data_IF_436605255308
#
_entry.id   IF_436605255308
#
_cell.length_a   1.000
_cell.length_b   1.000
_cell.length_c   1.000
_cell.angle_alpha   90.00
_cell.angle_beta   90.00
_cell.angle_gamma   90.00
#
_symmetry.space_group_name_H-M   'P 1'
#
loop_
_entity.id
_entity.type
_entity.pdbx_description
1 polymer ?
#
# COMPACT_ATOMS: atom_id res chain seq x y z
N UNK A 1 34.40 12.37 -1.16
CA UNK A 1 34.02 13.23 -0.43
C UNK A 1 34.82 14.74 -1.15
N UNK A 2 34.07 15.64 -1.70
CA UNK A 2 35.31 16.45 -2.15
C UNK A 2 35.66 17.92 -1.50
N UNK A 3 36.74 18.25 -1.67
CA UNK A 3 37.73 18.76 -0.47
C UNK A 3 37.15 20.33 -0.61
N UNK A 4 36.79 20.78 0.53
CA UNK A 4 36.90 22.52 0.80
C UNK A 4 37.62 23.30 0.07
N UNK A 5 36.81 24.73 -0.44
CA UNK A 5 37.19 25.08 -1.20
C UNK A 5 38.45 26.61 -1.13
N UNK A 6 38.54 26.77 0.41
CA UNK A 6 39.59 27.02 1.35
C UNK A 6 40.76 26.37 1.63
N UNK A 7 40.67 24.86 1.43
CA UNK A 7 42.11 24.59 0.93
C UNK A 7 42.61 24.41 -0.15
N UNK A 8 44.15 24.32 -0.03
CA UNK A 8 44.95 25.12 -1.15
C UNK A 8 45.33 23.36 -1.79
N UNK A 9 45.09 23.44 -3.05
CA UNK A 9 45.47 22.17 -3.93
C UNK A 9 47.26 21.77 -4.37
N UNK A 10 47.38 20.84 -3.83
CA UNK A 10 49.14 21.18 -4.16
C UNK A 10 49.34 20.89 -5.97
N UNK A 11 50.40 22.24 -6.30
CA UNK A 11 50.74 21.95 -7.36
C UNK A 11 50.92 20.89 -8.36
N UNK A 12 50.33 20.72 -9.72
CA UNK A 12 50.32 20.34 -10.52
C UNK A 12 49.42 18.59 -10.61
N UNK A 13 48.02 18.72 -9.39
CA UNK A 13 47.34 18.15 -9.46
C UNK A 13 45.88 19.17 -10.19
N UNK A 14 45.60 18.38 -11.02
CA UNK A 14 44.02 18.35 -11.37
C UNK A 14 43.02 18.20 -10.30
N UNK A 15 42.15 19.04 -9.58
CA UNK A 15 41.38 19.17 -8.75
C UNK A 15 40.30 17.37 -9.49
N UNK A 16 40.08 16.55 -9.61
CA UNK A 16 39.49 15.33 -9.32
C UNK A 16 38.14 16.11 -9.08
N UNK A 17 37.07 16.61 -9.56
CA UNK A 17 35.53 17.21 -9.56
C UNK A 17 35.10 15.51 -9.91
N UNK A 18 33.98 15.05 -8.81
CA UNK A 18 32.80 14.12 -9.80
C UNK A 18 32.07 14.36 -11.38
N UNK A 19 32.50 14.12 -12.44
CA UNK A 19 31.19 14.11 -13.24
C UNK A 19 30.37 12.92 -13.34
N UNK A 20 29.25 13.04 -13.43
CA UNK A 20 28.54 12.25 -13.42
C UNK A 20 28.67 11.98 -14.54
N UNK A 21 28.55 10.12 -14.95
CA UNK A 21 27.97 9.34 -16.12
C UNK A 21 27.07 10.09 -17.14
N UNK A 22 27.18 10.25 -17.96
CA UNK A 22 26.34 10.70 -19.26
C UNK A 22 25.18 9.89 -19.07
N UNK A 23 23.86 10.91 -18.97
CA UNK A 23 22.34 10.43 -18.32
C UNK A 23 22.11 9.83 -19.88
N UNK A 24 21.63 8.41 -20.06
CA UNK A 24 20.73 8.72 -20.58
C UNK A 24 19.56 8.81 -20.90
N UNK A 25 19.02 8.88 -22.26
CA UNK A 25 18.08 10.47 -22.78
C UNK A 25 16.75 9.70 -21.45
N UNK A 26 15.95 10.75 -21.13
CA UNK A 26 14.55 10.41 -20.83
C UNK A 26 13.58 9.50 -20.96
N UNK A 27 12.91 8.63 -19.75
CA UNK A 27 12.13 7.52 -20.40
C UNK A 27 10.98 8.15 -21.16
N UNK A 28 10.88 7.13 -21.91
CA UNK A 28 9.63 7.21 -23.21
C UNK A 28 8.37 6.29 -23.39
N UNK A 29 7.38 6.68 -23.41
CA UNK A 29 6.56 5.51 -23.18
C UNK A 29 6.58 4.82 -25.03
N UNK A 30 7.19 4.46 -25.97
CA UNK A 30 7.44 3.91 -27.08
C UNK A 30 7.67 2.59 -27.33
N UNK A 31 7.04 1.68 -26.37
CA UNK A 31 7.13 0.66 -26.15
C UNK A 31 5.15 -0.32 -26.16
N UNK A 32 5.25 -1.09 -27.64
CA UNK A 32 4.05 -1.90 -27.59
C UNK A 32 3.70 -2.20 -26.43
N UNK A 33 2.68 -1.43 -25.97
CA UNK A 33 1.11 -1.80 -24.47
C UNK A 33 1.73 -0.78 -23.77
N UNK A 34 2.74 0.00 -23.91
CA UNK A 34 2.85 1.66 -22.92
C UNK A 34 1.20 2.29 -23.34
N UNK A 35 0.52 2.33 -22.30
CA UNK A 35 -0.28 3.51 -22.28
C UNK A 35 0.42 5.33 -22.66
N UNK A 36 0.35 5.36 -24.37
CA UNK A 36 1.06 7.08 -24.55
C UNK A 36 0.54 7.96 -24.11
N UNK A 37 -1.28 7.85 -24.11
CA UNK A 37 -1.91 9.12 -23.42
C UNK A 37 -3.12 8.51 -22.44
N UNK A 38 -3.39 9.37 -21.55
CA UNK A 38 -4.54 9.19 -20.42
C UNK A 38 -3.91 8.79 -19.00
N UNK A 39 -5.01 8.95 -18.15
CA UNK A 39 -4.80 8.30 -16.75
C UNK A 39 -5.02 6.69 -16.97
N UNK A 40 -4.17 5.94 -15.73
CA UNK A 40 -4.20 5.02 -15.26
C UNK A 40 -5.76 4.58 -15.65
N UNK A 41 -6.28 3.60 -15.64
CA UNK A 41 -8.21 2.94 -14.89
C UNK A 41 -7.89 3.31 -13.69
N UNK A 42 -8.99 3.76 -13.52
CA UNK A 42 -8.94 4.23 -11.92
C UNK A 42 -10.46 3.87 -11.46
N UNK A 43 -11.04 4.03 -10.44
CA UNK A 43 -12.33 3.83 -9.64
C UNK A 43 -12.84 2.14 -9.04
N UNK A 44 -14.61 2.06 -9.31
CA UNK A 44 -14.61 0.53 -8.47
C UNK A 44 -13.92 -0.02 -9.05
N UNK A 45 -13.52 -0.80 -7.86
CA UNK A 45 -12.80 -2.90 -8.93
C UNK A 45 -11.57 -2.40 -9.61
N UNK A 46 -10.88 -1.31 -9.93
CA UNK A 46 -9.69 -1.41 -10.49
C UNK A 46 -8.55 -1.37 -9.08
N UNK A 47 -8.70 -1.08 -8.04
CA UNK A 47 -8.52 -1.05 -6.75
C UNK A 47 -7.25 0.22 -6.25
N UNK A 48 -6.60 0.34 -5.32
CA UNK A 48 -5.43 1.56 -5.74
C UNK A 48 -4.10 1.21 -5.32
N UNK A 49 -3.59 2.08 -6.55
CA UNK A 49 -2.55 1.56 -6.78
C UNK A 49 -1.49 2.10 -5.68
N UNK A 50 -0.44 1.58 -5.23
CA UNK A 50 0.60 2.21 -4.04
C UNK A 50 1.76 1.13 -3.99
N UNK A 51 3.24 1.70 -3.58
CA UNK A 51 4.72 0.87 -3.76
C UNK A 51 4.24 -0.23 -2.56
N UNK A 52 5.24 -1.26 -2.71
CA UNK A 52 5.36 -1.83 -1.20
C UNK A 52 4.25 -2.55 -0.88
N UNK A 53 2.98 -3.26 -1.48
CA UNK A 53 1.75 -4.24 -1.07
C UNK A 53 2.40 -5.32 -0.51
N UNK A 54 3.85 -5.89 -0.89
CA UNK A 54 4.35 -6.89 -0.26
C UNK A 54 5.16 -6.82 1.29
N UNK A 55 5.30 -5.69 1.51
CA UNK A 55 5.45 -4.74 3.20
C UNK A 55 4.42 -5.07 3.95
N UNK A 56 3.05 -4.61 3.63
CA UNK A 56 2.24 -4.28 4.39
C UNK A 56 1.43 -5.84 4.61
N UNK A 57 1.79 -6.62 4.13
CA UNK A 57 2.00 -8.34 4.18
C UNK A 57 2.85 -8.61 5.56
N UNK A 58 3.99 -8.33 5.66
CA UNK A 58 4.68 -7.95 6.58
C UNK A 58 4.24 -7.39 7.59
N UNK A 59 3.56 -6.24 7.84
CA UNK A 59 3.17 -5.66 9.19
C UNK A 59 1.76 -6.47 9.35
N UNK A 60 1.22 -6.82 8.50
CA UNK A 60 0.00 -7.71 8.81
C UNK A 60 0.27 -8.90 9.74
N UNK A 61 1.42 -9.56 9.64
CA UNK A 61 1.68 -10.28 10.50
C UNK A 61 1.43 -9.84 12.01
N UNK A 62 2.06 -9.38 12.41
CA UNK A 62 2.12 -8.53 13.49
C UNK A 62 0.80 -8.36 14.27
N UNK A 63 -0.25 -8.16 13.74
CA UNK A 63 -1.59 -8.16 14.02
C UNK A 63 -2.44 -9.22 14.27
N UNK A 64 -1.99 -10.51 13.27
CA UNK A 64 -2.78 -11.84 13.53
C UNK A 64 -2.93 -11.74 15.00
N UNK A 65 -2.15 -12.11 15.73
CA UNK A 65 -2.44 -12.60 17.52
C UNK A 65 -3.35 -11.15 18.01
N UNK A 66 -3.58 -10.21 17.17
CA UNK A 66 -4.41 -9.50 18.17
C UNK A 66 -5.77 -9.66 17.67
N UNK A 67 -6.57 -10.14 16.69
CA UNK A 67 -7.42 -10.54 16.02
C UNK A 67 -8.56 -11.09 16.61
N UNK A 68 -9.63 -10.08 17.08
CA UNK A 68 -11.07 -10.67 17.45
C UNK A 68 -11.93 -11.46 16.24
N UNK A 69 -11.51 -12.73 15.72
CA UNK A 69 -11.89 -13.66 15.03
C UNK A 69 -13.23 -14.47 15.45
N UNK A 70 -14.36 -14.53 14.26
CA UNK A 70 -15.53 -15.48 14.46
C UNK A 70 -15.20 -17.31 13.97
N UNK A 71 -15.37 -18.27 14.58
CA UNK A 71 -14.54 -18.82 14.23
C UNK A 71 -15.34 -19.77 13.12
N UNK A 72 -15.84 -19.01 11.99
CA UNK A 72 -16.38 -18.80 10.79
C UNK A 72 -15.41 -18.34 9.78
N UNK A 73 -14.86 -17.62 9.98
CA UNK A 73 -13.65 -16.38 9.81
C UNK A 73 -12.51 -16.91 9.58
N UNK A 74 -12.06 -16.90 8.21
CA UNK A 74 -10.26 -17.58 7.71
C UNK A 74 -9.39 -16.35 7.86
N UNK A 75 -8.84 -16.09 8.55
CA UNK A 75 -7.59 -14.99 9.47
C UNK A 75 -6.92 -14.81 7.51
N UNK A 76 -6.68 -15.83 6.67
CA UNK A 76 -6.13 -15.22 5.11
C UNK A 76 -7.15 -14.38 4.44
N UNK A 77 -8.30 -14.74 4.59
CA UNK A 77 -9.30 -13.75 3.94
C UNK A 77 -9.41 -12.55 4.82
N UNK A 78 -9.61 -12.31 5.67
CA UNK A 78 -9.29 -11.30 6.81
C UNK A 78 -8.09 -9.97 6.68
N UNK A 79 -7.08 -11.16 6.71
CA UNK A 79 -5.44 -10.39 6.20
C UNK A 79 -6.00 -9.83 5.11
N UNK A 80 -6.56 -10.49 4.04
CA UNK A 80 -6.57 -10.03 2.36
C UNK A 80 -6.90 -8.54 2.41
N UNK A 81 -8.48 -9.14 2.92
CA UNK A 81 -9.15 -7.73 2.42
C UNK A 81 -8.52 -6.56 3.14
N UNK A 82 -8.50 -6.34 4.48
CA UNK A 82 -7.60 -5.38 5.58
C UNK A 82 -6.75 -4.67 4.86
N UNK A 83 -5.01 -5.71 4.58
CA UNK A 83 -4.52 -4.85 3.50
C UNK A 83 -4.82 -4.37 2.53
N UNK A 84 -5.87 -4.89 1.78
CA UNK A 84 -6.42 -3.67 0.58
C UNK A 84 -6.88 -2.58 1.26
N UNK A 85 -7.69 -2.61 2.25
CA UNK A 85 -8.07 -1.13 2.83
C UNK A 85 -6.94 -0.85 3.21
N UNK A 86 -6.04 -0.93 4.07
CA UNK A 86 -4.81 -0.43 4.19
C UNK A 86 -3.56 0.64 3.42
N UNK A 87 -3.74 -0.67 1.93
CA UNK A 87 -2.80 0.11 0.94
C UNK A 87 -4.03 1.19 0.42
N UNK A 88 -5.01 0.86 -0.15
CA UNK A 88 -6.27 2.05 -0.31
C UNK A 88 -5.78 3.50 0.83
N UNK A 89 -5.89 3.39 1.72
CA UNK A 89 -5.12 4.69 2.88
C UNK A 89 -3.86 4.75 2.45
N UNK A 90 -2.78 4.12 1.90
CA UNK A 90 -1.62 4.35 1.80
C UNK A 90 -1.39 5.61 0.43
N UNK A 91 -2.04 4.78 -0.47
CA UNK A 91 -2.06 5.27 -1.63
C UNK A 91 -2.80 6.94 -1.72
N UNK A 92 -4.09 7.32 -0.71
CA UNK A 92 -4.73 8.25 -0.53
C UNK A 92 -3.23 9.06 0.16
N UNK A 93 -2.79 8.97 0.81
CA UNK A 93 -1.59 9.51 1.14
C UNK A 93 -0.46 9.91 0.35
N UNK A 94 -0.17 9.28 -0.67
CA UNK A 94 0.40 9.12 -2.07
C UNK A 94 2.07 8.74 -1.23
N UNK A 95 2.44 7.38 -0.15
CA UNK A 95 3.36 7.07 0.25
C UNK A 95 3.10 5.56 0.69
N UNK A 96 4.26 5.03 0.78
CA UNK A 96 4.36 3.46 1.51
C UNK A 96 3.13 3.06 2.72
N UNK A 97 2.92 1.97 2.82
CA UNK A 97 2.08 1.73 4.13
C UNK A 97 2.70 1.34 5.57
N UNK A 98 2.46 1.85 5.85
CA UNK A 98 2.99 2.04 7.91
C UNK A 98 1.56 1.01 8.62
N UNK A 99 2.14 0.99 9.84
CA UNK A 99 1.46 0.11 10.62
C UNK A 99 0.32 0.95 11.30
N UNK A 100 0.15 2.11 10.78
CA UNK A 100 -1.03 2.60 10.88
C UNK A 100 -2.00 2.55 10.30
N UNK A 101 -2.09 2.54 9.20
CA UNK A 101 -2.62 1.71 7.90
C UNK A 101 -3.41 0.70 8.15
N UNK A 102 -2.81 -0.55 8.37
CA UNK A 102 -3.27 -1.33 8.88
C UNK A 102 -4.21 -1.45 10.26
N UNK A 103 -3.97 -0.84 11.40
CA UNK A 103 -4.58 -0.34 12.20
C UNK A 103 -6.15 -0.03 12.27
N UNK A 104 -5.78 0.88 10.96
CA UNK A 104 -7.17 1.34 10.75
C UNK A 104 -8.03 0.41 9.82
N UNK A 105 -7.38 -0.38 9.17
CA UNK A 105 -7.94 -0.95 8.35
C UNK A 105 -8.87 -2.27 9.20
N UNK A 106 -8.28 -2.62 9.98
CA UNK A 106 -8.61 -3.88 10.96
C UNK A 106 -9.56 -2.95 12.34
N UNK A 107 -9.42 -1.81 12.97
CA UNK A 107 -10.08 -1.15 13.36
C UNK A 107 -11.00 -0.77 13.35
N UNK A 108 -11.48 -0.54 11.84
CA UNK A 108 -12.77 0.03 10.70
C UNK A 108 -13.52 -1.42 11.12
N UNK A 109 -13.56 -2.12 10.07
CA UNK A 109 -13.63 -3.72 10.34
C UNK A 109 -14.31 -4.16 11.53
N UNK A 110 -13.59 -3.76 12.87
CA UNK A 110 -13.84 -4.23 14.34
C UNK A 110 -13.17 -5.23 14.66
N UNK A 111 -11.89 -5.83 14.08
CA UNK A 111 -11.15 -6.90 14.52
C UNK A 111 -9.99 -6.76 15.27
N UNK A 112 -10.41 -5.37 16.25
CA UNK A 112 -8.94 -4.98 17.02
C UNK A 112 -9.90 -5.05 18.49
N UNK A 113 -11.35 -5.19 18.16
CA UNK A 113 -12.16 -4.90 19.22
C UNK A 113 -13.09 -6.17 19.51
N UNK A 114 -12.80 -6.53 20.83
CA UNK A 114 -13.77 -7.76 20.90
C UNK A 114 -15.67 -7.65 21.52
N UNK A 115 -15.23 -6.38 21.56
CA UNK A 115 -16.77 -5.92 21.68
C UNK A 115 -17.33 -5.34 20.53
N UNK A 116 -16.95 -5.59 19.66
CA UNK A 116 -17.70 -4.74 18.27
C UNK A 116 -18.70 -4.89 17.92
N UNK A 117 -19.24 -4.02 17.55
CA UNK A 117 -21.09 -3.70 17.37
C UNK A 117 -21.40 -4.95 16.35
N UNK A 118 -22.73 -5.57 16.46
CA UNK A 118 -22.75 -6.92 15.94
C UNK A 118 -22.84 -6.62 14.45
N UNK A 119 -23.54 -5.55 14.01
CA UNK A 119 -24.19 -5.42 12.24
C UNK A 119 -22.22 -5.37 11.62
N UNK A 120 -21.39 -4.59 12.17
CA UNK A 120 -20.17 -4.60 11.53
C UNK A 120 -19.51 -6.47 11.52
N UNK A 121 -19.73 -6.91 12.77
CA UNK A 121 -19.26 -8.62 12.74
C UNK A 121 -20.38 -9.37 11.82
N UNK A 122 -21.48 -8.62 11.68
CA UNK A 122 -22.28 -10.21 10.89
C UNK A 122 -22.25 -9.65 9.17
N UNK A 123 -21.35 -8.31 8.81
CA UNK A 123 -21.04 -8.07 7.34
C UNK A 123 -19.96 -8.62 6.89
N UNK A 124 -18.90 -8.87 7.87
CA UNK A 124 -17.38 -9.13 7.78
C UNK A 124 -17.77 -10.59 7.55
N UNK A 125 -18.53 -11.91 7.61
CA UNK A 125 -18.71 -12.87 7.32
C UNK A 125 -18.91 -12.92 5.51
N UNK A 126 -19.99 -12.64 5.14
CA UNK A 126 -20.09 -12.28 3.58
C UNK A 126 -19.42 -11.51 2.52
N UNK A 127 -18.84 -10.63 2.87
CA UNK A 127 -17.77 -9.79 2.83
C UNK A 127 -16.81 -9.94 2.32
N UNK A 128 -15.77 -10.64 3.48
CA UNK A 128 -14.22 -11.24 3.16
C UNK A 128 -14.03 -13.09 2.69
N UNK A 129 -15.30 -13.37 2.70
CA UNK A 129 -15.87 -14.78 2.24
C UNK A 129 -14.80 -15.31 0.57
N UNK A 130 -13.69 -15.81 1.00
CA UNK A 130 -12.43 -16.15 0.10
C UNK A 130 -11.48 -14.88 -0.84
N UNK A 131 -11.30 -13.87 -0.22
CA UNK A 131 -10.50 -12.96 -0.38
C UNK A 131 -9.05 -12.75 -0.22
N UNK A 132 -8.65 -14.20 0.49
CA UNK A 132 -7.41 -14.73 0.62
C UNK A 132 -7.20 -16.05 -0.44
N UNK A 133 -8.12 -15.97 -1.18
CA UNK A 133 -8.20 -17.19 -2.49
C UNK A 133 -7.59 -16.45 -3.69
N UNK A 134 -7.47 -17.40 -4.61
CA UNK A 134 -6.48 -17.09 -6.10
C UNK A 134 -7.50 -15.85 -7.14
N UNK A 135 -8.58 -16.39 -7.31
CA UNK A 135 -9.54 -15.47 -7.93
C UNK A 135 -10.14 -14.45 -6.85
N UNK A 136 -9.60 -14.18 -5.57
CA UNK A 136 -10.46 -13.01 -4.85
C UNK A 136 -9.97 -11.57 -4.60
N UNK A 137 -9.16 -11.58 -5.76
CA UNK A 137 -9.01 -10.16 -6.38
C UNK A 137 -9.95 -9.16 -6.19
N UNK A 138 -11.47 -9.34 -6.94
CA UNK A 138 -12.51 -8.38 -7.00
C UNK A 138 -13.37 -8.20 -5.29
N UNK A 139 -13.13 -9.12 -4.70
CA UNK A 139 -13.37 -9.62 -3.64
C UNK A 139 -12.69 -8.37 -2.52
N UNK A 140 -10.85 -8.42 -2.72
CA UNK A 140 -10.54 -7.57 -2.25
C UNK A 140 -10.83 -6.16 -2.57
N UNK A 141 -11.19 -5.98 -3.97
CA UNK A 141 -11.87 -4.47 -4.22
C UNK A 141 -12.86 -4.21 -3.61
N UNK A 142 -13.70 -4.69 -3.78
CA UNK A 142 -14.95 -4.70 -2.91
C UNK A 142 -15.10 -4.17 -1.78
N UNK A 143 -14.57 -4.80 -0.88
CA UNK A 143 -13.90 -4.86 0.25
C UNK A 143 -13.17 -3.11 0.42
N UNK A 144 -12.48 -2.85 -0.27
CA UNK A 144 -11.69 -1.71 -0.26
C UNK A 144 -12.57 -0.45 -0.48
N UNK A 145 -13.54 -0.32 -1.60
CA UNK A 145 -14.36 0.38 -2.10
C UNK A 145 -15.45 0.64 -0.78
N UNK A 146 -15.80 -0.40 -0.22
CA UNK A 146 -16.97 0.09 0.79
C UNK A 146 -16.61 0.83 2.14
N UNK A 147 -15.13 1.41 2.01
CA UNK A 147 -14.45 2.31 2.96
C UNK A 147 -14.06 3.34 2.44
N UNK A 148 -14.94 4.69 2.91
CA UNK A 148 -14.80 5.78 2.34
C UNK A 148 -13.54 6.32 2.67
N UNK A 149 -12.91 7.03 1.64
CA UNK A 149 -11.61 8.03 1.84
C UNK A 149 -11.92 8.57 3.60
N UNK A 150 -12.85 9.08 3.38
CA UNK A 150 -13.28 9.80 4.74
C UNK A 150 -13.23 8.97 6.29
N UNK A 151 -13.27 7.90 5.98
CA UNK A 151 -13.49 6.91 6.82
C UNK A 151 -12.16 6.54 7.32
N UNK A 152 -11.01 6.62 6.25
CA UNK A 152 -9.69 6.66 6.47
C UNK A 152 -8.76 7.76 6.81
N UNK A 153 -9.12 8.58 7.07
CA UNK A 153 -8.37 9.98 7.45
C UNK A 153 -7.95 10.24 6.09
N UNK A 154 -8.06 10.63 4.92
CA UNK A 154 -7.70 11.04 3.67
C UNK A 154 -8.97 12.49 3.68
N UNK A 155 -8.42 13.38 3.25
CA UNK A 155 -8.72 14.40 3.46
C UNK A 155 -9.88 15.04 1.73
#
# INVERSE_FOLDING_TARGET
MAQPPYVPHAPGKAARHYNSPPQRGGWRADRPGELAEGPLPAGEGFGHQGPDQGYALRLAKRFVPQLALQASEKVRDVVAGCVTVAMKRASLFGRAPVSADLQVAFDHWGYLDAGAPIEVVASRRALFAGAGGHDGYPIRCRIADEVSPEALGAP
#
